data_IF_666369426002
#
_entry.id   IF_666369426002
#
_cell.length_a   1.000
_cell.length_b   1.000
_cell.length_c   1.000
_cell.angle_alpha   90.00
_cell.angle_beta   90.00
_cell.angle_gamma   90.00
#
_symmetry.space_group_name_H-M   'P 1'
#
loop_
_entity.id
_entity.type
_entity.pdbx_description
1 polymer ?
#
# COMPACT_ATOMS: atom_id res chain seq x y z
N UNK A 1 -6.90 6.65 15.37
CA UNK A 1 -7.98 7.04 15.70
C UNK A 1 -9.06 6.12 14.33
N UNK A 2 -10.06 5.42 14.47
CA UNK A 2 -11.06 4.48 13.63
C UNK A 2 -11.58 5.49 12.96
N UNK A 3 -11.60 5.75 11.46
CA UNK A 3 -12.57 6.62 10.96
C UNK A 3 -14.13 5.68 10.36
N UNK A 4 -14.28 4.51 10.51
CA UNK A 4 -15.60 3.63 9.71
C UNK A 4 -16.14 3.60 11.42
N UNK A 5 -16.16 4.13 12.54
CA UNK A 5 -16.62 4.32 13.77
C UNK A 5 -18.65 4.75 13.76
N UNK A 6 -18.68 6.04 12.35
CA UNK A 6 -19.90 6.11 12.36
C UNK A 6 -20.73 5.82 11.19
N UNK A 7 -19.83 4.74 10.52
CA UNK A 7 -20.11 4.14 9.25
C UNK A 7 -21.89 3.36 9.35
N UNK A 8 -22.79 3.54 8.60
CA UNK A 8 -24.44 2.63 8.62
C UNK A 8 -23.69 1.27 8.10
N UNK A 9 -24.41 0.54 8.49
CA UNK A 9 -24.38 -0.97 7.48
C UNK A 9 -25.15 -0.96 6.35
N UNK A 10 -26.05 -0.05 6.24
CA UNK A 10 -26.23 0.24 4.93
C UNK A 10 -25.07 0.92 3.89
N UNK A 11 -24.24 1.65 3.97
CA UNK A 11 -23.17 1.74 3.76
C UNK A 11 -21.98 0.67 3.04
N UNK A 12 -21.93 0.09 4.20
CA UNK A 12 -21.19 -1.40 4.01
C UNK A 12 -21.80 -2.28 3.14
N UNK A 13 -22.85 -2.18 2.77
CA UNK A 13 -23.74 -2.99 1.98
C UNK A 13 -23.63 -2.72 0.51
N UNK A 14 -23.58 -1.39 0.85
CA UNK A 14 -23.80 -0.56 -0.90
C UNK A 14 -22.42 -0.75 -1.63
N UNK A 15 -21.24 -1.08 -0.92
CA UNK A 15 -20.26 -0.99 -1.43
C UNK A 15 -20.04 -2.69 -2.87
N UNK A 16 -19.70 -2.50 -3.96
CA UNK A 16 -19.67 -3.23 -4.77
C UNK A 16 -18.07 -3.62 -5.11
N UNK A 17 -18.24 -5.16 -4.36
CA UNK A 17 -17.13 -5.31 -4.77
C UNK A 17 -16.85 -5.81 -5.96
N UNK A 18 -15.40 -5.72 -7.16
CA UNK A 18 -15.41 -5.78 -7.81
C UNK A 18 -14.37 -7.05 -7.75
N UNK A 19 -13.85 -8.02 -8.42
CA UNK A 19 -13.63 -9.29 -9.37
C UNK A 19 -13.56 -10.27 -7.79
N UNK A 20 -14.44 -10.10 -6.92
CA UNK A 20 -14.99 -11.41 -6.11
C UNK A 20 -14.33 -12.82 -6.03
N UNK A 21 -14.90 -13.24 -7.50
CA UNK A 21 -13.64 -14.51 -7.58
C UNK A 21 -12.34 -14.62 -7.63
N UNK A 22 -11.88 -14.01 -8.48
CA UNK A 22 -10.50 -13.68 -8.10
C UNK A 22 -10.34 -13.64 -7.04
N UNK A 23 -10.43 -12.77 -5.31
CA UNK A 23 -10.67 -13.11 -4.31
C UNK A 23 -10.65 -13.76 -3.69
N UNK A 24 -11.51 -14.70 -3.96
CA UNK A 24 -12.15 -16.32 -3.33
C UNK A 24 -11.45 -17.04 -3.99
N UNK A 25 -10.57 -17.02 -5.04
CA UNK A 25 -9.32 -18.03 -5.55
C UNK A 25 -7.99 -17.61 -4.82
N UNK A 26 -7.33 -16.59 -4.53
CA UNK A 26 -6.46 -16.13 -4.05
C UNK A 26 -6.31 -16.29 -2.19
N UNK A 27 -7.53 -15.81 -1.40
CA UNK A 27 -7.60 -15.92 -0.12
C UNK A 27 -8.38 -17.00 0.60
N UNK A 28 -8.94 -17.70 -0.67
CA UNK A 28 -10.04 -18.98 0.16
C UNK A 28 -11.19 -18.23 0.74
N UNK A 29 -11.67 -17.07 1.00
CA UNK A 29 -12.48 -16.32 1.55
C UNK A 29 -13.25 -15.19 0.72
N UNK A 30 -14.44 -14.87 0.81
CA UNK A 30 -15.14 -13.74 0.35
C UNK A 30 -15.05 -13.11 1.09
N UNK A 31 -14.69 -11.33 0.45
CA UNK A 31 -14.32 -10.46 0.76
C UNK A 31 -15.59 -9.73 1.02
N UNK A 32 -16.08 -9.47 2.82
CA UNK A 32 -17.56 -8.96 2.83
C UNK A 32 -17.43 -7.51 3.97
N UNK A 33 -17.72 -6.36 3.25
CA UNK A 33 -17.33 -5.16 4.13
C UNK A 33 -17.78 -5.19 5.56
N UNK A 34 -18.94 -6.22 5.38
CA UNK A 34 -20.04 -5.90 7.02
C UNK A 34 -19.60 -7.32 7.96
N UNK A 35 -18.70 -8.12 7.75
CA UNK A 35 -17.78 -8.69 8.61
C UNK A 35 -16.57 -8.40 9.14
N UNK A 36 -15.95 -7.16 7.62
CA UNK A 36 -14.54 -6.59 7.88
C UNK A 36 -14.80 -5.46 9.19
N UNK A 37 -15.87 -5.05 9.07
CA UNK A 37 -16.23 -3.98 10.21
C UNK A 37 -16.78 -4.62 11.66
N UNK A 38 -17.27 -5.68 11.48
CA UNK A 38 -17.40 -6.49 12.95
C UNK A 38 -16.53 -7.10 13.04
N UNK A 39 -15.06 -7.79 12.92
CA UNK A 39 -13.88 -8.15 12.81
C UNK A 39 -13.02 -6.94 13.48
N UNK A 40 -12.97 -6.12 12.88
CA UNK A 40 -12.42 -4.52 12.95
C UNK A 40 -12.98 -4.10 14.98
N UNK A 41 -14.71 -3.67 14.77
CA UNK A 41 -15.10 -3.28 16.04
C UNK A 41 -14.98 -4.38 17.19
N UNK A 42 -14.32 -5.78 16.79
CA UNK A 42 -14.45 -6.77 17.88
C UNK A 42 -12.81 -6.70 18.59
N UNK A 43 -11.74 -6.67 17.64
CA UNK A 43 -10.15 -6.51 17.95
C UNK A 43 -9.71 -5.01 18.28
N UNK A 44 -10.73 -4.16 18.01
CA UNK A 44 -10.70 -2.83 18.93
C UNK A 44 -11.49 -2.54 20.54
N UNK A 45 -12.37 -3.42 21.16
CA UNK A 45 -13.18 -3.57 21.72
C UNK A 45 -14.07 -2.35 21.59
N UNK A 46 -14.85 -2.58 20.67
CA UNK A 46 -15.71 -1.32 19.95
C UNK A 46 -15.03 0.05 19.95
N UNK A 47 -13.99 -0.03 18.91
CA UNK A 47 -13.25 1.29 18.52
C UNK A 47 -12.57 2.14 20.44
N UNK A 48 -12.38 1.54 20.98
CA UNK A 48 -11.72 1.94 22.25
C UNK A 48 -10.37 1.88 22.29
N UNK A 49 -10.07 0.81 22.11
CA UNK A 49 -8.50 0.02 22.17
C UNK A 49 -8.04 0.49 21.08
N UNK A 50 -6.19 1.04 20.79
CA UNK A 50 -5.79 1.58 19.74
C UNK A 50 -4.75 -0.06 19.38
N UNK A 51 -5.54 -0.92 18.55
CA UNK A 51 -4.86 -2.07 17.95
C UNK A 51 -4.44 -1.39 16.50
N UNK A 52 -3.27 -2.08 16.08
CA UNK A 52 -2.56 -1.48 14.93
C UNK A 52 -3.02 -2.05 13.65
N UNK A 53 -3.47 -3.55 14.09
CA UNK A 53 -3.67 -4.60 12.90
C UNK A 53 -5.58 -3.56 12.60
N UNK A 54 -6.23 -3.28 13.46
CA UNK A 54 -7.70 -3.15 13.31
C UNK A 54 -6.93 -1.43 12.83
N UNK A 55 -6.71 -0.62 13.15
CA UNK A 55 -6.26 0.52 12.38
C UNK A 55 -6.05 0.55 10.95
N UNK A 56 -4.86 -0.16 10.81
CA UNK A 56 -5.18 -0.65 9.14
C UNK A 56 -6.18 -0.86 8.55
N UNK A 57 -7.11 -2.09 8.98
CA UNK A 57 -8.10 -2.78 8.83
C UNK A 57 -9.25 -1.18 8.46
N UNK A 58 -9.61 -0.60 9.39
CA UNK A 58 -9.82 0.36 9.31
C UNK A 58 -9.80 1.63 8.39
N UNK A 59 -8.72 1.73 8.07
CA UNK A 59 -8.38 2.81 6.71
C UNK A 59 -8.65 2.04 5.79
N UNK A 60 -8.25 0.99 5.28
CA UNK A 60 -8.52 0.23 4.18
C UNK A 60 -9.92 -0.13 3.94
N UNK A 61 -10.99 -0.20 4.57
CA UNK A 61 -12.20 -0.01 4.59
C UNK A 61 -13.06 0.97 4.77
N UNK A 62 -12.49 2.19 5.12
CA UNK A 62 -12.62 3.52 4.49
C UNK A 62 -11.98 3.92 3.48
N UNK A 63 -11.16 3.48 3.11
CA UNK A 63 -10.77 3.97 1.40
C UNK A 63 -11.77 2.69 0.54
N UNK A 64 -12.15 1.54 0.50
CA UNK A 64 -12.84 1.10 -0.02
C UNK A 64 -14.44 1.83 -0.07
N UNK A 65 -14.81 2.10 1.02
CA UNK A 65 -16.22 3.00 1.35
C UNK A 65 -16.19 4.19 0.22
N UNK A 66 -14.98 4.88 0.22
CA UNK A 66 -15.11 6.27 -0.15
C UNK A 66 -14.60 6.44 -1.68
N UNK A 67 -14.47 4.67 -2.58
CA UNK A 67 -13.80 4.57 -3.77
C UNK A 67 -14.36 5.37 -5.17
N UNK A 68 -15.92 5.91 -4.79
CA UNK A 68 -16.02 5.96 -5.82
C UNK A 68 -16.38 7.44 -5.61
N UNK A 69 -16.07 8.01 -4.50
CA UNK A 69 -16.36 9.67 -4.46
C UNK A 69 -14.62 10.04 -4.50
N UNK A 70 -13.31 9.33 -4.37
CA UNK A 70 -12.22 9.48 -5.36
C UNK A 70 -11.81 9.13 -7.43
N UNK A 71 -13.13 8.91 -7.18
CA UNK A 71 -13.37 8.71 -8.83
C UNK A 71 -14.05 9.64 -9.80
N UNK A 72 -14.52 10.70 -8.76
CA UNK A 72 -15.36 12.28 -8.78
C UNK A 72 -14.64 13.12 -8.65
N UNK A 73 -13.81 13.23 -7.45
CA UNK A 73 -12.79 14.25 -6.70
C UNK A 73 -11.69 13.59 -6.81
N UNK A 74 -11.29 14.22 -8.28
CA UNK A 74 -10.00 14.24 -8.49
C UNK A 74 -9.18 14.46 -7.14
N UNK A 75 -8.36 13.69 -6.40
CA UNK A 75 -7.06 13.86 -5.34
C UNK A 75 -6.87 14.83 -4.71
N UNK A 76 -7.55 15.30 -3.71
CA UNK A 76 -7.40 16.39 -2.10
C UNK A 76 -6.98 15.20 -1.43
N UNK A 77 -5.63 14.16 -2.14
CA UNK A 77 -4.69 14.15 -1.43
C UNK A 77 -3.91 15.63 -1.41
N UNK A 78 -3.85 16.25 -0.17
CA UNK A 78 -3.45 17.83 -0.10
C UNK A 78 -1.42 17.08 -0.56
N UNK A 79 -1.37 17.15 -1.81
CA UNK A 79 -0.21 17.28 -2.71
C UNK A 79 0.23 18.75 -1.64
N UNK A 80 1.32 18.10 -0.58
CA UNK A 80 2.11 18.94 -0.22
C UNK A 80 2.99 19.00 -1.83
N UNK A 81 2.88 20.54 -2.03
CA UNK A 81 3.75 20.84 -2.70
C UNK A 81 5.49 20.52 -2.60
N UNK A 82 5.70 19.11 -2.76
CA UNK A 82 7.03 18.70 -2.97
C UNK A 82 7.07 19.24 -4.52
N UNK A 83 7.43 20.29 -4.55
CA UNK A 83 8.47 20.89 -5.68
C UNK A 83 9.07 20.21 -6.01
N UNK A 84 9.24 19.64 -7.36
CA UNK A 84 10.06 18.66 -8.09
C UNK A 84 11.08 19.19 -8.27
N UNK A 85 11.72 18.61 -7.08
CA UNK A 85 13.58 19.22 -6.87
C UNK A 85 13.70 18.37 -8.15
N UNK A 86 13.89 19.55 -9.55
CA UNK A 86 14.88 19.04 -10.79
C UNK A 86 16.44 19.15 -10.01
N UNK A 87 16.94 17.73 -10.05
CA UNK A 87 18.22 17.53 -9.54
C UNK A 87 18.57 18.46 -10.51
N UNK A 88 20.15 18.88 -9.60
CA UNK A 88 20.99 19.84 -10.41
C UNK A 88 21.87 18.62 -11.11
N UNK A 89 22.42 19.44 -11.97
CA UNK A 89 23.09 18.70 -12.90
C UNK A 89 24.59 17.89 -12.39
N UNK A 90 25.08 18.60 -11.08
CA UNK A 90 26.16 17.84 -10.14
C UNK A 90 24.99 16.53 -9.89
N UNK A 91 24.07 16.85 -8.88
CA UNK A 91 23.96 15.82 -8.56
C UNK A 91 22.87 14.11 -9.69
N UNK A 92 22.85 15.17 -10.76
CA UNK A 92 22.70 13.78 -11.97
C UNK A 92 24.09 13.01 -11.78
N UNK A 93 25.05 13.81 -12.27
CA UNK A 93 26.69 13.03 -12.24
C UNK A 93 26.73 12.23 -11.19
N UNK A 94 26.69 12.61 -9.94
CA UNK A 94 27.54 11.64 -8.82
C UNK A 94 26.49 10.73 -8.85
N UNK A 95 25.05 10.73 -8.76
CA UNK A 95 23.55 9.58 -9.02
C UNK A 95 24.93 8.69 -10.42
N UNK A 96 24.93 9.17 -11.47
CA UNK A 96 25.45 8.18 -12.54
C UNK A 96 26.67 7.82 -12.38
N UNK A 97 27.93 8.19 -11.30
CA UNK A 97 28.95 8.01 -11.16
C UNK A 97 29.20 6.69 -9.63
N UNK A 98 28.10 7.27 -9.08
CA UNK A 98 27.64 5.76 -7.81
C UNK A 98 26.97 4.61 -8.55
N UNK A 99 26.16 4.58 -9.22
CA UNK A 99 25.35 3.90 -10.77
C UNK A 99 26.59 3.00 -11.36
N UNK A 100 27.49 3.93 -11.94
CA UNK A 100 28.54 2.80 -12.51
C UNK A 100 29.69 2.24 -11.78
N UNK A 101 30.20 3.05 -10.58
CA UNK A 101 30.92 2.05 -9.60
C UNK A 101 30.10 0.90 -8.74
N UNK A 102 28.86 0.99 -8.74
CA UNK A 102 28.00 -0.59 -8.58
C UNK A 102 27.74 -1.61 -9.47
N UNK A 103 27.89 -1.38 -10.78
CA UNK A 103 27.92 -2.34 -11.89
C UNK A 103 29.63 -2.76 -12.05
N UNK A 104 30.63 -1.95 -11.76
CA UNK A 104 31.85 -2.31 -11.92
C UNK A 104 32.22 -3.22 -10.99
N UNK A 105 31.50 -2.89 -9.29
CA UNK A 105 32.11 -3.90 -8.60
C UNK A 105 30.95 -5.53 -8.85
N UNK A 106 29.89 -5.49 -9.35
CA UNK A 106 29.32 -6.49 -9.89
C UNK A 106 29.90 -7.54 -10.74
N UNK A 107 30.02 -6.49 -11.48
CA UNK A 107 30.88 -7.51 -12.47
C UNK A 107 31.90 -8.36 -12.00
N UNK A 108 33.41 -7.90 -11.34
CA UNK A 108 33.97 -7.77 -10.37
C UNK A 108 33.80 -8.80 -9.73
N UNK A 109 32.48 -9.29 -9.16
CA UNK A 109 31.87 -9.90 -8.34
C UNK A 109 31.71 -11.70 -9.14
N UNK A 110 31.10 -10.99 -10.19
CA UNK A 110 30.91 -12.23 -11.33
C UNK A 110 32.12 -12.53 -11.53
N UNK A 111 33.24 -12.16 -11.90
CA UNK A 111 34.10 -12.64 -12.69
C UNK A 111 35.04 -13.27 -11.61
N UNK A 112 34.81 -13.13 -9.83
CA UNK A 112 35.68 -13.67 -9.12
C UNK A 112 35.10 -15.09 -8.90
N UNK A 113 33.95 -15.35 -9.15
CA UNK A 113 32.58 -16.39 -8.80
C UNK A 113 33.27 -17.25 -10.16
N UNK A 114 33.01 -16.67 -11.08
CA UNK A 114 33.70 -17.65 -12.39
C UNK A 114 34.93 -18.14 -12.58
N UNK A 115 35.66 -17.48 -11.54
CA UNK A 115 37.28 -18.11 -11.84
C UNK A 115 37.48 -19.07 -10.58
N UNK A 116 36.26 -18.84 -9.73
CA UNK A 116 36.13 -20.09 -8.08
C UNK A 116 35.59 -21.47 -8.73
N UNK A 117 34.51 -21.00 -9.97
CA UNK A 117 34.04 -22.33 -10.40
C UNK A 117 34.59 -23.31 -11.62
N UNK A 118 35.90 -22.80 -11.73
CA UNK A 118 36.96 -23.49 -12.70
C UNK A 118 38.36 -23.79 -12.38
N UNK A 119 38.26 -23.61 -11.02
CA UNK A 119 39.61 -24.75 -9.88
C UNK A 119 38.61 -25.68 -9.21
#
# INVERSE_FOLDING_TARGET
>A
MYKIKDTKRKELKAVEILHQEEILERTKRKLDPVQAFEIIKNESNGFSTSNVKAQEADELLHLLLNRDAKSASGTSSKKKKTSKKELSATEIQIQARARARALELLELELELELNTKSA
#
